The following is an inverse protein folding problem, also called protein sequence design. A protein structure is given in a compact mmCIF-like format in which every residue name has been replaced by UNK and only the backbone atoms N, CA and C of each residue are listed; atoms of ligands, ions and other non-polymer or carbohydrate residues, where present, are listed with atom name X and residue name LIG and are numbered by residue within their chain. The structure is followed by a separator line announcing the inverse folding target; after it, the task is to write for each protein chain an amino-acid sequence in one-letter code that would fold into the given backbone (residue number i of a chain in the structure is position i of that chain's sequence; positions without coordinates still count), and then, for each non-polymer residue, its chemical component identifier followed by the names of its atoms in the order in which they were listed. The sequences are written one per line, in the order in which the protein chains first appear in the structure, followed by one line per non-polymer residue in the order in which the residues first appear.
data_IF_851036909816
#
_entry.id   IF_851036909816
#
_cell.length_a   1.000
_cell.length_b   1.000
_cell.length_c   1.000
_cell.angle_alpha   90.00
_cell.angle_beta   90.00
_cell.angle_gamma   90.00
#
_symmetry.space_group_name_H-M   'P 1'
#
loop_
_entity.id
_entity.type
_entity.pdbx_description
1 polymer ?
#
# COMPACT_ATOMS: atom_id res chain seq x y z
N UNK A 1 1.67 -27.49 -18.82
CA UNK A 1 0.88 -26.34 -18.65
C UNK A 1 0.19 -26.23 -17.34
N UNK A 2 0.42 -25.70 -16.39
CA UNK A 2 -1.20 -25.25 -15.27
C UNK A 2 -2.42 -25.49 -16.04
N UNK A 3 -3.04 -26.42 -15.65
CA UNK A 3 -4.75 -25.83 -16.46
C UNK A 3 -5.57 -24.89 -15.29
N UNK A 4 -6.10 -24.22 -16.02
CA UNK A 4 -7.21 -23.22 -15.52
C UNK A 4 -7.73 -23.53 -14.51
N UNK A 5 -7.93 -22.71 -12.84
CA UNK A 5 -8.91 -22.91 -12.23
C UNK A 5 -10.25 -22.41 -12.85
N UNK A 6 -11.29 -23.34 -12.49
CA UNK A 6 -12.56 -23.32 -12.89
C UNK A 6 -13.12 -22.23 -12.75
N UNK A 7 -14.17 -21.34 -13.55
CA UNK A 7 -14.92 -19.89 -13.00
C UNK A 7 -15.55 -19.57 -11.65
N UNK A 8 -15.94 -21.08 -10.95
CA UNK A 8 -16.90 -21.01 -10.08
C UNK A 8 -15.58 -21.12 -8.92
N UNK A 9 -14.51 -21.94 -8.64
CA UNK A 9 -14.06 -21.71 -8.06
C UNK A 9 -12.79 -20.47 -8.10
N UNK A 10 -12.60 -19.65 -8.98
CA UNK A 10 -11.96 -18.79 -9.14
C UNK A 10 -12.59 -17.39 -8.35
N UNK A 11 -14.45 -17.67 -8.55
CA UNK A 11 -15.10 -16.49 -7.91
C UNK A 11 -15.12 -16.79 -6.26
N UNK A 12 -15.34 -17.81 -6.25
CA UNK A 12 -14.94 -18.17 -4.82
C UNK A 12 -13.78 -17.46 -3.86
N UNK A 13 -12.41 -18.14 -4.79
CA UNK A 13 -10.90 -17.69 -4.51
C UNK A 13 -11.09 -16.22 -4.25
N UNK A 14 -11.59 -15.81 -5.29
CA UNK A 14 -11.47 -14.27 -5.49
C UNK A 14 -12.50 -13.76 -4.30
N UNK A 15 -13.89 -13.74 -3.58
CA UNK A 15 -14.58 -13.29 -3.09
C UNK A 15 -13.94 -13.72 -1.38
N UNK A 16 -13.14 -14.55 -1.03
CA UNK A 16 -13.03 -14.77 -0.06
C UNK A 16 -10.91 -13.90 0.28
N UNK A 17 -10.57 -13.67 -0.89
CA UNK A 17 -9.44 -12.91 -0.93
C UNK A 17 -9.50 -11.55 -0.28
N UNK A 18 -11.24 -10.96 -0.89
CA UNK A 18 -11.31 -9.57 -0.60
C UNK A 18 -12.52 -9.64 0.40
N UNK A 19 -12.18 -10.50 0.93
CA UNK A 19 -13.36 -10.94 2.78
C UNK A 19 -12.02 -10.62 3.38
N UNK A 20 -10.71 -11.30 3.35
CA UNK A 20 -9.58 -11.38 4.17
C UNK A 20 -8.69 -9.66 4.42
N UNK A 21 -8.95 -8.91 3.04
CA UNK A 21 -8.61 -8.11 3.54
C UNK A 21 -9.52 -7.05 3.77
N UNK A 22 -10.87 -7.13 3.50
CA UNK A 22 -11.69 -6.28 4.38
C UNK A 22 -12.38 -6.63 5.82
N UNK A 23 -11.86 -8.25 6.30
CA UNK A 23 -11.70 -8.61 7.49
C UNK A 23 -10.53 -7.81 8.33
N UNK A 24 -9.17 -7.63 7.55
CA UNK A 24 -7.41 -7.01 8.25
C UNK A 24 -7.91 -5.81 8.27
N UNK A 25 -8.86 -4.85 7.52
CA UNK A 25 -9.17 -3.61 7.55
C UNK A 25 -9.81 -3.32 8.65
N UNK A 26 -11.50 -3.77 9.17
CA UNK A 26 -11.99 -3.96 9.82
C UNK A 26 -11.20 -4.40 11.54
N UNK A 27 -10.20 -4.97 11.57
CA UNK A 27 -9.76 -5.40 12.86
C UNK A 27 -8.69 -4.16 13.19
N UNK A 28 -8.17 -3.71 12.05
CA UNK A 28 -6.98 -2.47 12.23
C UNK A 28 -8.09 -1.30 12.69
N UNK A 29 -8.97 -1.36 12.27
CA UNK A 29 -9.69 0.54 12.51
C UNK A 29 -10.17 0.17 13.81
N UNK A 30 -10.95 -1.11 14.26
CA UNK A 30 -11.82 -1.51 15.54
C UNK A 30 -10.77 -1.91 16.77
N UNK A 31 -9.52 -1.87 16.41
CA UNK A 31 -8.72 -2.33 17.58
C UNK A 31 -7.72 -1.07 18.34
N UNK A 32 -7.59 0.26 16.58
CA UNK A 32 -6.89 1.12 17.12
C UNK A 32 -7.64 1.98 18.27
N UNK A 33 -6.56 2.69 18.71
CA UNK A 33 -6.90 3.72 19.83
C UNK A 33 -7.21 5.07 19.43
N UNK A 34 -6.12 5.68 18.40
CA UNK A 34 -6.50 6.59 17.82
C UNK A 34 -7.19 7.11 17.06
N UNK A 35 -8.14 8.54 16.84
CA UNK A 35 -8.73 9.31 16.72
C UNK A 35 -9.19 8.80 14.85
N UNK A 36 -7.67 8.94 14.21
CA UNK A 36 -7.32 8.89 12.94
C UNK A 36 -7.24 7.87 12.28
N UNK A 37 -6.66 6.58 12.68
CA UNK A 37 -7.28 5.11 12.48
C UNK A 37 -8.48 5.11 12.65
N UNK A 38 -8.81 5.00 13.48
CA UNK A 38 -10.47 4.24 14.00
C UNK A 38 -11.47 5.08 13.76
N UNK A 39 -11.46 6.85 13.20
CA UNK A 39 -12.81 7.63 12.71
C UNK A 39 -12.94 7.74 11.60
N UNK A 40 -11.47 8.36 11.17
CA UNK A 40 -10.73 8.35 9.66
C UNK A 40 -10.83 7.90 8.74
N UNK A 41 -10.44 6.23 9.21
CA UNK A 41 -10.16 5.07 8.40
C UNK A 41 -8.75 4.94 7.94
N UNK A 42 -7.71 6.26 8.12
CA UNK A 42 -6.34 6.38 7.58
C UNK A 42 -5.48 5.00 7.41
N UNK A 43 -6.02 4.28 7.00
CA UNK A 43 -5.21 2.83 6.96
C UNK A 43 -5.47 2.00 5.30
N UNK A 44 -4.37 1.02 5.39
CA UNK A 44 -5.01 0.41 3.95
C UNK A 44 -4.18 -1.34 4.66
N UNK A 45 -5.10 -2.28 3.97
CA UNK A 45 -4.59 -3.48 4.24
C UNK A 45 -4.52 -4.23 3.32
N UNK A 46 -3.55 -5.44 3.07
CA UNK A 46 -3.78 -7.00 2.38
C UNK A 46 -2.91 -7.49 2.21
N UNK A 47 -2.84 -8.20 0.86
CA UNK A 47 -1.96 -9.58 0.42
C UNK A 47 -1.58 -9.54 -0.18
N UNK A 48 -0.12 -9.97 -0.82
CA UNK A 48 0.73 -9.48 -1.32
C UNK A 48 1.44 -11.09 -1.85
N UNK A 49 1.74 -11.28 -3.30
CA UNK A 49 2.50 -12.37 -2.95
C UNK A 49 4.07 -12.48 -3.21
N UNK A 50 4.92 -13.31 -3.20
CA UNK A 50 6.12 -13.54 -3.22
C UNK A 50 7.47 -12.45 -3.88
N UNK A 51 6.51 -12.01 -5.09
CA UNK A 51 7.07 -10.82 -6.07
C UNK A 51 6.75 -9.29 -5.71
N UNK A 52 5.67 -9.07 -4.12
CA UNK A 52 5.32 -7.94 -3.77
C UNK A 52 4.23 -7.72 -5.03
N UNK A 53 3.51 -8.63 -5.76
CA UNK A 53 2.41 -8.18 -6.58
C UNK A 53 1.21 -8.13 -5.79
N UNK A 54 0.20 -7.02 -5.62
CA UNK A 54 -0.47 -7.17 -4.90
C UNK A 54 -1.85 -8.15 -5.37
N UNK A 55 -2.35 -9.12 -4.05
CA UNK A 55 -3.32 -10.38 -4.66
C UNK A 55 -4.86 -9.76 -3.96
N UNK A 56 -5.01 -8.72 -3.11
CA UNK A 56 -6.27 -8.06 -2.55
C UNK A 56 -5.66 -6.83 -1.83
N UNK A 57 -6.27 -5.83 -1.45
CA UNK A 57 -6.46 -4.86 -0.68
C UNK A 57 -8.05 -4.47 -0.30
N UNK A 58 -8.12 -3.61 1.03
CA UNK A 58 -9.16 -3.04 2.15
C UNK A 58 -9.97 -2.00 0.90
N UNK A 59 -10.78 -1.82 1.04
CA UNK A 59 -11.42 -0.87 0.46
C UNK A 59 -11.24 -0.04 2.03
N UNK A 60 -10.32 1.22 1.48
CA UNK A 60 -9.36 1.95 2.45
C UNK A 60 -9.23 3.47 2.05
N UNK A 61 -8.55 4.27 2.47
CA UNK A 61 -8.80 5.55 2.23
C UNK A 61 -7.96 5.93 0.65
N UNK A 62 -8.08 6.07 -0.26
CA UNK A 62 -7.38 6.54 -1.75
C UNK A 62 -5.92 6.58 -1.66
N UNK A 63 -5.34 7.22 -0.61
CA UNK A 63 -4.10 7.33 -0.41
C UNK A 63 -3.20 5.60 -0.48
N UNK A 64 -3.73 5.06 0.47
CA UNK A 64 -3.18 3.05 0.50
C UNK A 64 -3.37 2.65 -0.23
N UNK A 65 -4.57 2.92 -0.99
CA UNK A 65 -4.83 1.72 -2.53
C UNK A 65 -3.38 1.48 -3.29
N UNK A 66 -2.88 0.60 -3.83
CA UNK A 66 -1.58 0.55 -4.21
C UNK A 66 -0.45 0.57 -3.60
N UNK A 67 -0.28 1.22 -2.62
CA UNK A 67 1.00 1.64 -1.47
C UNK A 67 1.87 1.17 -1.27
N UNK A 68 1.09 -0.31 -0.79
CA UNK A 68 1.97 -1.13 -0.01
C UNK A 68 2.89 -2.33 -0.99
N UNK A 69 2.45 -2.16 -2.24
CA UNK A 69 4.14 -2.84 -3.09
C UNK A 69 5.35 -1.90 -2.93
N UNK A 70 5.12 -0.46 -2.90
CA UNK A 70 6.23 0.10 -2.77
C UNK A 70 7.12 -0.17 -0.99
N UNK A 71 6.10 -0.14 0.22
CA UNK A 71 6.86 -0.54 1.24
C UNK A 71 7.43 -2.03 1.20
N UNK A 72 7.00 -2.45 0.15
CA UNK A 72 7.49 -4.33 0.69
C UNK A 72 8.95 -4.39 -0.21
N UNK A 73 9.08 -3.18 -1.46
CA UNK A 73 9.73 -3.14 -1.99
C UNK A 73 11.26 -2.73 -1.51
N UNK A 74 10.42 -1.29 -0.80
CA UNK A 74 11.40 -0.75 0.39
C UNK A 74 12.09 -1.92 1.54
N UNK A 75 11.29 -2.03 1.67
CA UNK A 75 11.62 -3.59 2.80
C UNK A 75 13.08 -4.44 2.24
N UNK A 76 12.41 -4.60 1.39
CA UNK A 76 14.01 -5.79 0.61
C UNK A 76 14.94 -5.46 0.48
N UNK A 77 15.11 -4.08 0.38
CA UNK A 77 16.79 -3.60 0.62
C UNK A 77 17.20 -3.45 1.75
N UNK A 78 16.54 -3.81 2.86
CA UNK A 78 17.17 -4.30 4.23
C UNK A 78 16.74 -5.57 4.92
N UNK A 79 15.74 -6.18 4.25
CA UNK A 79 15.71 -7.18 4.52
C UNK A 79 15.00 -8.59 3.45
N UNK A 80 15.95 -8.90 2.77
CA UNK A 80 15.97 -9.95 1.41
C UNK A 80 15.05 -11.08 1.83
N UNK A 81 14.37 -11.69 0.58
CA UNK A 81 13.81 -12.48 0.32
C UNK A 81 13.84 -13.97 1.14
N UNK A 82 15.51 -13.76 1.30
CA UNK A 82 15.87 -15.31 1.83
C UNK A 82 15.97 -15.24 3.61
N UNK A 83 16.20 -13.83 3.98
CA UNK A 83 15.92 -13.53 5.28
C UNK A 83 14.67 -14.12 6.23
N UNK A 84 13.93 -13.70 5.78
CA UNK A 84 12.36 -13.59 5.87
C UNK A 84 12.53 -15.49 6.83
N UNK A 85 11.98 -15.42 7.98
CA UNK A 85 11.50 -16.23 8.87
C UNK A 85 9.72 -16.45 9.31
N UNK A 86 9.29 -17.63 9.63
CA UNK A 86 7.88 -17.69 9.91
C UNK A 86 8.37 -17.07 11.61
N UNK A 87 7.12 -16.26 12.03
CA UNK A 87 7.03 -15.31 12.82
C UNK A 87 7.57 -14.21 12.42
N UNK A 88 8.36 -13.68 11.89
CA UNK A 88 8.81 -12.25 11.54
C UNK A 88 7.39 -11.35 11.72
N UNK A 89 8.30 -10.06 12.31
CA UNK A 89 7.01 -8.75 11.11
C UNK A 89 7.86 -7.43 12.15
N UNK A 90 7.92 -7.27 10.83
CA UNK A 90 9.06 -6.13 10.37
C UNK A 90 7.96 -4.72 10.43
N UNK A 91 8.74 -4.00 10.56
CA UNK A 91 7.94 -2.34 10.63
C UNK A 91 8.51 -1.76 9.37
N UNK A 92 8.31 -0.61 9.03
CA UNK A 92 9.00 0.37 7.70
C UNK A 92 8.12 1.53 7.64
N UNK A 93 8.86 3.17 7.56
CA UNK A 93 7.80 3.89 7.20
C UNK A 93 8.55 5.13 6.71
N UNK A 94 9.80 4.31 5.71
CA UNK A 94 10.57 5.51 5.52
C UNK A 94 10.04 5.82 3.99
N UNK A 95 10.17 7.27 3.70
CA UNK A 95 9.65 7.78 2.67
C UNK A 95 10.61 7.55 1.20
N UNK A 96 11.41 7.78 1.49
CA UNK A 96 12.90 7.02 0.44
C UNK A 96 13.00 5.55 -0.52
N UNK A 97 12.23 4.39 0.63
CA UNK A 97 12.03 3.29 0.50
C UNK A 97 10.55 2.74 0.37
N UNK A 98 9.75 3.52 -0.11
CA UNK A 98 8.24 3.43 -1.09
C UNK A 98 6.97 3.56 0.27
N UNK A 99 7.51 4.60 1.46
CA UNK A 99 6.19 4.74 2.30
C UNK A 99 5.96 6.07 1.79
N UNK A 100 4.69 6.31 2.00
CA UNK A 100 3.88 8.09 0.94
C UNK A 100 4.53 8.94 2.18
N UNK A 101 4.56 9.12 3.43
CA UNK A 101 5.08 9.61 4.15
C UNK A 101 5.34 9.30 5.44
N UNK A 102 6.37 9.65 6.31
CA UNK A 102 7.15 8.85 8.25
C UNK A 102 6.05 8.88 8.73
N UNK A 103 4.99 9.39 8.73
CA UNK A 103 3.63 9.02 9.65
C UNK A 103 2.80 7.55 9.08
N UNK A 104 2.64 7.53 8.17
CA UNK A 104 2.36 6.33 7.41
C UNK A 104 3.52 5.07 7.76
N UNK A 105 3.16 4.34 8.71
CA UNK A 105 3.58 3.18 9.50
C UNK A 105 2.93 1.67 8.75
N UNK A 106 3.80 0.99 8.29
CA UNK A 106 3.75 -0.06 7.67
C UNK A 106 4.11 -1.59 8.49
N UNK A 107 3.10 -2.24 9.15
CA UNK A 107 3.55 -3.95 9.37
C UNK A 107 3.43 -4.86 8.24
N UNK A 108 4.25 -5.56 7.90
CA UNK A 108 4.31 -6.10 7.14
C UNK A 108 4.86 -7.73 7.64
N UNK A 109 4.05 -8.81 7.79
CA UNK A 109 4.13 -10.46 7.86
C UNK A 109 4.23 -11.42 6.89
N UNK A 110 5.36 -12.75 6.78
CA UNK A 110 5.88 -13.47 5.41
C UNK A 110 4.62 -14.34 5.98
N UNK A 111 4.11 -14.69 4.52
CA UNK A 111 3.27 -16.25 4.52
C UNK A 111 3.86 -17.17 4.58
N UNK A 112 4.17 -18.19 5.11
CA UNK A 112 4.65 -19.35 5.12
C UNK A 112 3.37 -20.33 5.02
N UNK A 113 3.75 -21.47 4.07
CA UNK A 113 2.88 -22.60 3.12
C UNK A 113 3.98 -24.15 3.59
N UNK A 114 4.21 -24.81 4.27
CA UNK A 114 4.54 -26.47 4.35
C UNK A 114 6.05 -25.53 3.73
N UNK A 115 6.33 -24.88 4.35
CA UNK A 115 7.99 -24.26 4.81
C UNK A 115 8.28 -23.46 3.66
N UNK A 116 7.39 -22.85 3.16
CA UNK A 116 7.69 -22.00 1.42
C UNK A 116 6.74 -20.97 1.64
N UNK A 117 8.20 -19.82 1.52
CA UNK A 117 7.62 -18.36 1.59
C UNK A 117 6.28 -18.29 0.31
N UNK A 118 5.31 -17.99 0.85
CA UNK A 118 4.21 -18.12 -0.76
C UNK A 118 3.56 -16.29 -0.55
N UNK A 119 3.81 -15.54 0.32
CA UNK A 119 3.83 -14.06 0.39
C UNK A 119 3.47 -13.39 1.30
N UNK A 120 2.79 -12.33 1.52
CA UNK A 120 3.03 -11.08 2.52
C UNK A 120 1.56 -11.07 3.12
N UNK A 121 1.52 -10.64 4.43
CA UNK A 121 0.27 -9.92 4.84
C UNK A 121 0.94 -8.80 5.34
N UNK A 122 0.04 -7.37 4.96
CA UNK A 122 0.78 -6.32 4.99
C UNK A 122 -0.55 -5.48 5.33
N UNK A 123 -0.02 -4.00 6.56
CA UNK A 123 -1.33 -2.97 6.32
C UNK A 123 -0.38 -1.79 6.82
N UNK A 124 -0.49 -0.41 6.64
CA UNK A 124 -0.53 0.94 6.80
C UNK A 124 -1.41 1.77 7.34
N UNK A 125 -1.10 2.46 8.46
CA UNK A 125 -1.97 3.14 8.96
C UNK A 125 -1.34 4.42 9.95
N UNK A 126 -1.83 6.18 9.19
CA UNK A 126 -1.10 7.09 9.61
C UNK A 126 -1.42 6.91 11.23
N UNK A 127 -0.31 7.11 12.01
CA UNK A 127 0.18 7.35 13.63
C UNK A 127 0.04 8.79 13.72
N UNK A 128 -0.44 8.93 15.12
CA UNK A 128 -0.48 10.30 15.48
C UNK A 128 0.44 10.85 16.02
N UNK A 129 1.60 10.42 16.55
CA UNK A 129 2.79 11.20 16.36
C UNK A 129 3.65 10.13 16.56
N UNK A 130 4.82 9.74 15.81
CA UNK A 130 5.96 9.59 15.37
C UNK A 130 7.35 10.49 16.09
N UNK A 131 7.18 11.01 16.91
CA UNK A 131 8.09 12.18 17.32
C UNK A 131 8.72 13.24 16.66
N UNK A 132 7.91 13.90 15.94
CA UNK A 132 8.06 15.00 15.28
C UNK A 132 8.51 16.26 15.81
N UNK A 133 8.83 16.89 15.27
CA UNK A 133 8.64 18.47 15.62
C UNK A 133 7.65 18.70 16.68
N UNK A 134 6.11 18.58 16.24
CA UNK A 134 5.01 18.53 16.84
C UNK A 134 3.95 17.32 16.28
N UNK A 135 2.93 16.80 17.10
CA UNK A 135 2.74 16.38 16.44
C UNK A 135 1.76 16.06 15.62
N UNK A 136 1.36 15.45 14.75
CA UNK A 136 0.77 15.18 13.70
C UNK A 136 1.39 15.35 12.59
N UNK A 137 0.47 15.96 11.38
CA UNK A 137 1.47 16.56 10.22
C UNK A 137 1.75 17.94 9.96
N UNK A 138 3.07 17.61 9.70
CA UNK A 138 4.07 19.14 9.85
C UNK A 138 4.62 19.55 8.62
N UNK A 139 4.16 20.69 7.71
CA UNK A 139 4.36 21.27 6.70
C UNK A 139 5.76 22.13 6.65
N UNK A 140 5.82 22.71 7.22
CA UNK A 140 6.97 23.70 7.67
C UNK A 140 7.98 23.17 8.29
N UNK A 141 8.61 22.01 7.56
CA UNK A 141 9.60 21.46 7.89
C UNK A 141 11.31 21.00 6.98
N UNK A 142 12.70 21.00 7.35
CA UNK A 142 13.27 21.58 6.37
C UNK A 142 13.82 20.11 5.66
N UNK A 143 12.83 18.59 6.44
CA UNK A 143 13.85 17.76 5.64
C UNK A 143 12.99 16.27 6.40
N UNK A 144 13.04 15.08 6.31
CA UNK A 144 12.31 13.81 6.14
C UNK A 144 13.00 13.75 7.84
N UNK A 145 13.77 14.15 8.57
CA UNK A 145 14.55 14.01 9.64
C UNK A 145 13.58 14.94 11.09
N UNK A 146 12.62 15.68 10.41
CA UNK A 146 12.36 16.37 11.36
C UNK A 146 10.86 15.90 11.23
N UNK A 147 10.48 15.09 10.79
CA UNK A 147 8.98 14.42 10.90
C UNK A 147 8.99 13.21 11.79
N UNK A 148 10.26 13.02 12.09
CA UNK A 148 10.32 11.88 13.46
C UNK A 148 11.05 10.49 13.09
N UNK A 149 10.57 9.97 13.87
CA UNK A 149 11.46 8.00 13.29
C UNK A 149 11.33 7.66 12.24
N UNK A 150 12.32 7.29 11.98
CA UNK A 150 12.67 6.85 10.59
C UNK A 150 12.75 5.11 10.95
N UNK A 151 11.83 4.71 10.62
CA UNK A 151 12.02 2.78 10.72
C UNK A 151 12.40 1.97 9.47
N UNK A 152 13.25 2.13 9.30
CA UNK A 152 13.21 1.26 7.78
C UNK A 152 14.11 -0.05 7.74
N UNK A 153 12.76 -1.34 7.49
CA UNK A 153 12.83 -2.35 7.91
C UNK A 153 13.27 -3.14 8.98
N UNK A 154 12.87 -2.79 10.10
CA UNK A 154 13.18 -3.32 11.24
C UNK A 154 12.31 -4.00 12.24
N UNK A 155 13.13 -5.42 12.53
CA UNK A 155 11.95 -6.71 13.01
C UNK A 155 11.56 -6.37 14.54
N UNK A 156 10.10 -6.08 14.38
CA UNK A 156 9.04 -5.96 15.61
C UNK A 156 9.76 -7.47 16.07
N UNK A 157 9.16 -8.12 15.77
CA UNK A 157 9.12 -9.89 16.08
C UNK A 157 9.86 -10.38 15.01
N UNK A 158 11.14 -11.41 15.90
CA UNK A 158 12.13 -11.98 14.93
C UNK A 158 11.97 -13.51 15.31
N UNK A 159 11.14 -13.94 14.23
CA UNK A 159 11.09 -15.98 14.66
C UNK A 159 9.75 -15.65 15.63
N UNK A 160 8.81 -15.11 16.13
CA UNK A 160 8.08 -14.96 17.08
C UNK A 160 7.99 -14.08 18.48
N UNK A 161 9.93 -13.65 18.37
CA UNK A 161 10.77 -12.93 19.38
C UNK A 161 10.16 -11.62 19.56
N UNK A 162 9.70 -11.09 19.90
CA UNK A 162 9.27 -9.48 20.26
C UNK A 162 10.32 -8.93 20.69
N UNK A 163 11.31 -8.25 20.33
CA UNK A 163 12.43 -6.92 20.15
C UNK A 163 11.87 -5.69 20.74
N UNK A 164 12.24 -6.46 22.26
CA UNK A 164 11.83 -5.25 23.47
C UNK A 164 12.50 -4.12 23.70
N UNK A 165 13.97 -4.30 22.89
CA UNK A 165 14.65 -3.01 22.38
C UNK A 165 14.36 -2.28 22.13
N UNK A 166 13.45 -2.08 20.46
CA UNK A 166 12.42 -1.76 19.04
C UNK A 166 11.16 -0.82 19.93
N UNK A 167 11.02 -1.97 20.35
CA UNK A 167 9.43 -1.47 21.30
C UNK A 167 9.61 -0.63 22.22
N UNK A 168 11.04 -0.36 23.06
CA UNK A 168 10.77 0.45 24.04
C UNK A 168 11.56 1.97 23.32
N UNK A 169 12.30 1.88 22.52
CA UNK A 169 12.76 2.81 21.51
C UNK A 169 11.72 3.60 20.84
N UNK A 170 10.37 2.86 20.19
CA UNK A 170 9.30 4.02 19.99
C UNK A 170 8.56 4.47 21.05
N UNK A 171 8.61 3.51 22.09
CA UNK A 171 7.51 3.99 23.25
C UNK A 171 8.20 5.54 23.51
N UNK A 172 9.70 5.52 23.96
CA UNK A 172 10.18 6.31 24.38
C UNK A 172 10.58 7.70 23.46
N UNK A 173 10.02 7.50 22.52
CA UNK A 173 10.26 8.46 21.23
C UNK A 173 8.98 9.07 20.87
N UNK A 174 7.59 9.34 21.46
CA UNK A 174 6.55 9.58 20.95
C UNK A 174 5.79 10.08 22.38
N UNK A 175 5.18 11.02 22.27
CA UNK A 175 4.51 12.06 23.31
C UNK A 175 3.35 11.16 23.99
N UNK A 176 2.42 10.31 23.10
CA UNK A 176 1.57 9.56 23.48
C UNK A 176 1.46 7.96 23.71
N UNK A 177 2.66 7.37 23.95
CA UNK A 177 2.77 6.07 23.78
C UNK A 177 1.57 5.02 24.17
N UNK A 178 0.70 5.79 24.56
CA UNK A 178 -0.52 4.79 24.80
C UNK A 178 -1.32 4.58 23.62
N UNK A 179 -1.41 5.74 23.07
CA UNK A 179 -1.94 5.28 21.50
C UNK A 179 -1.20 4.64 20.96
N UNK A 180 0.12 5.20 20.10
CA UNK A 180 1.03 4.54 19.26
C UNK A 180 1.21 2.90 19.49
N UNK A 181 0.96 3.01 20.99
CA UNK A 181 1.34 1.21 21.40
C UNK A 181 0.07 0.26 20.79
N UNK A 182 -1.00 0.64 21.16
CA UNK A 182 -2.05 0.36 21.09
C UNK A 182 -2.54 0.20 19.31
N UNK A 183 -1.98 0.90 18.75
CA UNK A 183 -2.19 1.69 17.10
C UNK A 183 -1.07 0.10 16.52
N UNK A 184 -0.59 0.04 17.38
CA UNK A 184 0.66 -0.91 16.37
C UNK A 184 0.40 -2.01 16.66
N UNK A 185 -0.20 -2.68 17.95
CA UNK A 185 -0.47 -4.01 18.13
C UNK A 185 -1.69 -3.88 17.38
N UNK A 186 -2.93 -3.26 16.81
CA UNK A 186 -3.83 -3.44 16.29
C UNK A 186 -3.63 -3.50 14.93
N UNK A 187 -2.39 -3.17 14.32
CA UNK A 187 -1.66 -3.26 13.11
C UNK A 187 -1.26 -4.95 12.68
N UNK A 188 -0.34 -5.12 14.07
CA UNK A 188 0.14 -6.06 14.65
C UNK A 188 -0.91 -7.33 14.26
N UNK A 189 -2.13 -7.33 14.90
CA UNK A 189 -3.24 -8.41 15.00
C UNK A 189 -3.71 -8.83 13.56
N UNK A 190 -4.46 -7.04 13.07
CA UNK A 190 -4.76 -7.37 11.38
C UNK A 190 -3.73 -8.16 10.34
N UNK A 191 -2.55 -7.89 10.41
CA UNK A 191 -1.69 -8.47 9.71
C UNK A 191 -1.44 -10.31 10.20
N UNK A 192 -1.18 -10.54 11.44
CA UNK A 192 -1.70 -11.73 11.60
C UNK A 192 -2.92 -12.16 11.62
N UNK A 193 -3.79 -11.99 11.30
CA UNK A 193 -5.41 -12.52 10.61
C UNK A 193 -5.04 -12.58 9.01
N UNK A 194 -4.43 -11.83 8.55
CA UNK A 194 -4.22 -12.22 6.75
C UNK A 194 -3.14 -13.35 6.84
N UNK A 195 -2.39 -13.26 7.56
CA UNK A 195 -1.23 -14.37 7.48
C UNK A 195 -2.40 -16.35 8.05
N UNK A 196 -2.90 -16.09 8.70
CA UNK A 196 -3.90 -17.03 9.01
C UNK A 196 -4.73 -18.01 8.28
N UNK A 197 -5.96 -16.44 7.49
CA UNK A 197 -6.98 -16.34 6.48
C UNK A 197 -5.66 -16.92 5.25
N UNK A 198 -5.30 -16.39 5.09
CA UNK A 198 -4.87 -17.03 3.82
C UNK A 198 -3.97 -18.43 3.59
N UNK A 199 -3.36 -18.75 4.84
CA UNK A 199 -2.65 -19.88 4.73
C UNK A 199 -4.25 -20.75 4.71
N UNK A 200 -5.38 -20.66 5.94
CA UNK A 200 -6.22 -21.55 5.74
C UNK A 200 -7.31 -21.62 4.56
N UNK A 201 -7.07 -20.78 3.28
CA UNK A 201 -7.61 -20.54 2.32
C UNK A 201 -6.59 -21.60 1.51
N UNK A 202 -5.36 -21.22 1.48
CA UNK A 202 -4.39 -22.44 1.02
C UNK A 202 -4.50 -24.19 1.47
N UNK A 203 -5.09 -24.50 2.51
CA UNK A 203 -5.46 -25.35 3.38
C UNK A 203 -6.95 -26.25 2.72
N UNK A 204 -7.88 -25.08 2.05
CA UNK A 204 -9.08 -25.38 1.97
C UNK A 204 -8.94 -25.83 0.55
N UNK A 205 -8.15 -25.39 -0.51
CA UNK A 205 -8.35 -25.25 -2.18
C UNK A 205 -6.82 -25.44 -2.90
N UNK A 206 -6.08 -26.11 -1.94
CA UNK A 206 -4.83 -26.21 -2.45
C UNK A 206 -3.88 -24.70 -2.35
N UNK A 207 -2.70 -25.18 -2.29
CA UNK A 207 -1.85 -24.30 -2.88
C UNK A 207 -1.85 -23.70 -3.94
N UNK A 208 -1.60 -24.19 -4.97
CA UNK A 208 -1.53 -24.77 -6.08
C UNK A 208 -2.55 -23.92 -7.02
N UNK A 209 -3.61 -24.56 -6.45
CA UNK A 209 -4.96 -23.80 -6.42
C UNK A 209 -5.32 -22.23 -6.68
N UNK A 210 -4.57 -21.93 -5.40
CA UNK A 210 -5.08 -20.38 -4.77
C UNK A 210 -3.93 -19.79 -5.79
N UNK A 211 -2.66 -19.70 -5.60
CA UNK A 211 -1.58 -19.41 -6.46
C UNK A 211 -2.00 -18.71 -8.22
N UNK A 212 -2.61 -20.06 -8.30
CA UNK A 212 -2.83 -19.74 -9.88
C UNK A 212 -4.47 -19.41 -10.25
N UNK A 213 -5.11 -19.04 -9.03
CA UNK A 213 -6.55 -18.40 -8.66
C UNK A 213 -5.95 -17.05 -9.27
N UNK A 214 -4.87 -16.29 -7.97
CA UNK A 214 -4.80 -14.75 -8.14
C UNK A 214 -3.96 -14.38 -9.22
N UNK A 215 -3.19 -14.98 -10.28
CA UNK A 215 -2.79 -14.92 -10.94
C UNK A 215 -3.75 -14.89 -12.06
N UNK A 216 -5.04 -15.59 -12.22
CA UNK A 216 -5.99 -15.41 -13.43
C UNK A 216 -6.93 -14.26 -12.95
N UNK A 217 -6.78 -13.65 -11.55
CA UNK A 217 -7.53 -12.89 -11.41
C UNK A 217 -6.91 -11.29 -11.56
N UNK A 218 -5.46 -11.51 -11.39
CA UNK A 218 -4.96 -9.94 -11.93
C UNK A 218 -4.97 -9.66 -13.19
N UNK A 219 -4.49 -10.93 -13.96
CA UNK A 219 -5.21 -11.18 -15.46
C UNK A 219 -6.52 -10.80 -15.80
N UNK A 220 -7.62 -10.87 -15.39
CA UNK A 220 -8.68 -10.20 -15.57
C UNK A 220 -8.79 -8.99 -15.37
N UNK A 221 -8.63 -8.66 -14.17
CA UNK A 221 -8.36 -7.02 -13.82
C UNK A 221 -7.52 -6.46 -14.42
N UNK A 222 -6.53 -6.85 -15.07
CA UNK A 222 -5.68 -6.00 -16.16
C UNK A 222 -6.43 -5.75 -18.01
N UNK A 223 -7.09 -6.92 -17.77
CA UNK A 223 -8.00 -7.01 -18.82
C UNK A 223 -8.88 -6.15 -19.13
N UNK A 224 -9.66 -6.25 -18.06
CA UNK A 224 -11.28 -5.43 -17.42
C UNK A 224 -10.47 -3.73 -18.10
N UNK A 225 -9.11 -3.08 -17.18
CA UNK A 225 -8.49 -1.94 -17.20
C UNK A 225 -8.07 -1.52 -18.63
N UNK A 226 -7.55 -2.87 -19.31
CA UNK A 226 -6.83 -2.61 -20.76
C UNK A 226 -8.42 -1.95 -22.16
N UNK A 227 -9.09 -2.48 -21.60
CA UNK A 227 -10.62 -2.59 -22.65
C UNK A 227 -10.91 -1.43 -21.79
N UNK A 228 -10.84 -0.58 -20.91
CA UNK A 228 -11.95 0.72 -20.62
C UNK A 228 -10.70 1.43 -21.78
N UNK A 229 -9.27 1.59 -21.35
CA UNK A 229 -8.35 2.30 -22.05
C UNK A 229 -8.66 2.69 -23.43
N UNK A 230 -9.12 1.01 -24.02
CA UNK A 230 -9.28 1.30 -25.29
C UNK A 230 -10.34 1.87 -26.06
N UNK A 231 -11.13 2.37 -24.86
CA UNK A 231 -12.25 3.23 -25.63
C UNK A 231 -11.37 4.74 -25.59
N UNK A 232 -10.60 4.88 -24.79
CA UNK A 232 -10.20 6.63 -25.24
C UNK A 232 -9.10 6.64 -26.47
N UNK A 233 -9.48 7.41 -27.01
CA UNK A 233 -8.76 8.10 -28.05
C UNK A 233 -6.79 8.17 -28.16
N UNK A 234 -6.19 7.30 -29.22
CA UNK A 234 -5.10 7.25 -29.08
C UNK A 234 -4.67 9.05 -29.06
N UNK A 235 -3.80 9.30 -28.11
CA UNK A 235 -3.70 10.65 -28.28
C UNK A 235 -2.67 11.49 -26.72
N UNK A 236 -2.09 12.64 -26.91
CA UNK A 236 -1.31 12.83 -25.80
C UNK A 236 -2.53 14.18 -24.89
N UNK A 237 -2.72 13.90 -23.69
CA UNK A 237 -3.37 14.87 -23.01
C UNK A 237 -2.81 15.41 -21.97
N UNK A 238 -2.89 17.21 -22.35
CA UNK A 238 -2.11 17.59 -20.81
C UNK A 238 -2.64 18.18 -19.90
N UNK A 239 -3.03 18.41 -18.72
CA UNK A 239 -3.32 19.06 -17.68
C UNK A 239 -2.60 19.95 -16.62
N UNK A 240 -2.34 20.79 -16.28
CA UNK A 240 -1.89 21.37 -15.60
C UNK A 240 -2.50 22.09 -14.08
N UNK A 241 -2.00 21.94 -12.97
CA UNK A 241 -3.14 22.42 -12.17
C UNK A 241 -1.55 23.21 -10.78
N UNK A 242 -1.90 23.50 -9.91
CA UNK A 242 -1.09 24.04 -8.95
C UNK A 242 -0.88 24.23 -7.33
N UNK A 243 -0.24 23.98 -6.23
CA UNK A 243 -0.41 24.36 -5.15
C UNK A 243 -0.13 25.91 -5.07
N UNK A 244 -0.88 26.28 -4.03
CA UNK A 244 -0.94 28.26 -3.76
C UNK A 244 0.35 28.51 -3.16
N UNK A 245 1.38 27.45 -2.35
CA UNK A 245 2.49 27.58 -2.07
C UNK A 245 3.30 26.10 -1.62
N UNK A 246 4.30 26.56 -0.84
CA UNK A 246 5.61 25.37 -0.42
C UNK A 246 5.05 25.87 1.42
N UNK A 247 4.10 26.95 1.21
CA UNK A 247 3.56 26.22 3.63
C UNK A 247 5.16 27.73 3.70
N UNK A 248 6.31 28.24 3.16
CA UNK A 248 6.93 29.38 3.67
C UNK A 248 7.27 30.56 2.77
N UNK A 249 7.33 29.98 1.25
CA UNK A 249 7.44 31.21 -0.04
C UNK A 249 5.91 31.41 -0.34
N UNK A 250 4.98 32.18 0.91
CA UNK A 250 3.44 32.62 0.39
C UNK A 250 3.45 33.19 -0.76
N UNK A 251 2.47 32.49 -2.01
CA UNK A 251 2.30 33.42 -3.04
C UNK A 251 2.74 32.54 -4.26
N UNK A 252 4.40 31.97 -4.27
CA UNK A 252 4.58 31.11 -5.05
C UNK A 252 4.15 30.29 -5.47
N UNK A 253 3.32 30.07 -6.47
CA UNK A 253 2.59 28.83 -6.98
C UNK A 253 3.43 27.34 -7.53
N UNK A 254 3.06 26.37 -7.19
CA UNK A 254 3.76 25.30 -7.40
C UNK A 254 3.49 24.68 -8.50
N UNK A 255 3.38 24.38 -9.22
CA UNK A 255 3.03 23.63 -10.61
C UNK A 255 3.10 22.50 -10.89
N UNK A 256 2.18 22.04 -11.09
CA UNK A 256 2.12 20.36 -11.09
C UNK A 256 1.68 19.91 -12.82
N UNK A 257 2.40 19.49 -13.29
CA UNK A 257 2.04 19.27 -14.61
C UNK A 257 1.69 17.44 -15.30
N UNK A 258 0.77 17.17 -15.85
CA UNK A 258 0.30 15.80 -15.96
C UNK A 258 0.26 15.82 -17.47
N UNK A 259 1.09 14.95 -18.44
CA UNK A 259 1.37 14.36 -19.57
C UNK A 259 0.56 12.81 -19.74
N UNK A 260 -0.55 12.60 -19.73
CA UNK A 260 -1.25 11.11 -20.14
C UNK A 260 -0.92 10.85 -21.94
N UNK A 261 -0.22 10.21 -22.19
CA UNK A 261 -0.20 9.16 -23.83
C UNK A 261 -0.83 8.20 -23.42
N UNK A 262 -1.73 8.03 -24.30
CA UNK A 262 -2.86 6.58 -24.37
C UNK A 262 -2.19 6.28 -25.91
N UNK A 263 -1.79 5.00 -26.01
CA UNK A 263 -1.66 4.09 -27.26
C UNK A 263 -2.24 2.32 -26.82
N UNK A 264 -3.46 2.51 -27.89
CA UNK A 264 -4.33 1.14 -27.65
C UNK A 264 -4.44 0.83 -26.31
N UNK A 265 -4.38 -0.47 -25.40
CA UNK A 265 -4.62 -0.53 -24.36
C UNK A 265 -3.73 -0.38 -23.06
N UNK A 266 -2.18 0.75 -23.83
CA UNK A 266 -1.54 1.35 -22.28
C UNK A 266 -1.70 3.06 -22.58
N UNK A 267 -1.40 2.93 -21.20
CA UNK A 267 -0.83 4.70 -21.02
C UNK A 267 -0.10 4.85 -19.91
N UNK A 268 0.88 6.28 -20.37
CA UNK A 268 1.91 6.56 -19.86
C UNK A 268 1.55 8.22 -19.27
N UNK A 269 1.42 8.05 -17.85
CA UNK A 269 1.41 9.11 -17.35
C UNK A 269 2.99 9.85 -16.63
N UNK A 270 3.04 11.04 -17.29
CA UNK A 270 4.29 11.86 -16.95
C UNK A 270 4.47 12.89 -16.68
N UNK A 271 4.86 13.27 -15.33
CA UNK A 271 4.94 14.19 -14.83
C UNK A 271 6.02 15.50 -14.62
N UNK A 272 7.22 14.99 -15.90
CA UNK A 272 7.98 15.90 -16.33
C UNK A 272 7.12 17.55 -16.42
N UNK A 273 8.10 18.24 -15.83
CA UNK A 273 7.81 19.92 -15.93
C UNK A 273 6.86 20.40 -14.61
N UNK A 274 6.41 19.18 -13.51
CA UNK A 274 6.43 19.50 -12.60
C UNK A 274 7.03 20.67 -11.70
N UNK A 275 6.42 21.14 -10.51
CA UNK A 275 7.64 21.80 -9.55
C UNK A 275 8.79 20.99 -9.49
N UNK A 276 9.72 21.61 -9.03
CA UNK A 276 11.35 21.17 -8.70
C UNK A 276 11.05 20.93 -7.20
N UNK A 277 11.93 19.67 -6.54
CA UNK A 277 11.52 19.74 -4.95
C UNK A 277 11.76 21.40 -3.98
N UNK A 278 11.06 21.36 -3.34
CA UNK A 278 10.94 22.56 -2.18
C UNK A 278 11.44 22.07 -0.95
N UNK A 279 11.70 22.87 -0.33
CA UNK A 279 12.09 22.82 0.81
C UNK A 279 11.74 22.71 1.94
N UNK A 280 10.32 21.81 1.94
CA UNK A 280 9.29 21.93 3.06
C UNK A 280 8.70 20.50 2.83
N UNK A 281 7.59 20.43 3.30
CA UNK A 281 7.23 18.88 3.70
C UNK A 281 6.15 18.49 2.35
N UNK A 282 6.20 19.63 1.07
CA UNK A 282 5.37 19.68 0.23
C UNK A 282 5.53 18.60 -0.89
N UNK A 283 7.03 17.58 -0.87
CA UNK A 283 7.84 16.84 -1.70
C UNK A 283 7.02 15.48 -1.67
N UNK A 284 6.39 15.24 -2.74
CA UNK A 284 5.72 13.65 -2.73
C UNK A 284 6.45 12.77 -2.90
N UNK A 285 6.80 11.69 -2.69
CA UNK A 285 7.53 10.05 -2.80
C UNK A 285 6.87 9.83 -3.71
N UNK A 286 7.92 9.55 -4.80
CA UNK A 286 7.85 8.80 -6.18
C UNK A 286 7.36 7.42 -5.97
N UNK A 287 7.51 6.18 -5.84
CA UNK A 287 6.86 5.00 -4.92
C UNK A 287 5.69 5.09 -4.01
N UNK A 288 5.79 5.90 -3.47
CA UNK A 288 4.93 5.64 -1.91
C UNK A 288 3.64 6.68 -2.65
N UNK A 289 3.73 7.61 -3.17
CA UNK A 289 2.18 8.15 -3.22
C UNK A 289 2.58 9.14 -4.75
N UNK A 290 3.36 9.10 -5.59
CA UNK A 290 3.20 9.71 -6.79
C UNK A 290 1.98 8.78 -7.71
N UNK A 291 2.89 7.32 -7.83
CA UNK A 291 2.51 6.23 -8.46
C UNK A 291 0.94 5.75 -8.18
N UNK A 292 0.78 6.18 -6.74
CA UNK A 292 -0.55 5.52 -6.13
C UNK A 292 -1.69 6.77 -6.21
N UNK A 293 -1.45 7.92 -6.59
CA UNK A 293 -2.26 8.61 -7.00
C UNK A 293 -2.75 8.95 -8.00
N UNK A 294 -1.53 8.05 -9.13
CA UNK A 294 -2.27 8.12 -10.95
C UNK A 294 -3.03 6.93 -10.81
N UNK A 295 -2.73 5.73 -10.19
CA UNK A 295 -3.09 4.15 -10.33
C UNK A 295 -4.78 4.37 -9.69
N UNK A 296 -4.60 5.25 -8.71
CA UNK A 296 -6.00 5.68 -7.80
C UNK A 296 -7.21 6.23 -9.05
N UNK A 297 -6.70 7.01 -9.86
CA UNK A 297 -7.43 7.73 -10.34
C UNK A 297 -7.96 6.89 -11.80
N UNK A 298 -7.08 6.16 -12.66
CA UNK A 298 -7.47 5.23 -13.69
C UNK A 298 -8.32 4.05 -13.19
N UNK A 299 -8.44 3.78 -12.28
CA UNK A 299 -9.18 2.98 -11.38
C UNK A 299 -10.44 3.43 -10.90
N UNK A 300 -10.40 4.81 -10.60
CA UNK A 300 -11.92 5.21 -9.92
C UNK A 300 -12.36 5.80 -11.40
N UNK A 301 -12.42 6.30 -12.36
CA UNK A 301 -12.52 6.73 -13.21
C UNK A 301 -13.19 5.68 -14.63
N UNK A 302 -12.75 4.35 -14.57
CA UNK A 302 -12.51 3.41 -15.54
C UNK A 302 -13.03 2.41 -15.00
N UNK A 303 -13.46 1.76 -13.76
CA UNK A 303 -13.25 0.52 -13.33
C UNK A 303 -14.18 0.90 -12.03
N UNK A 304 -14.78 1.71 -12.04
CA UNK A 304 -15.47 2.18 -11.21
C UNK A 304 -17.29 1.43 -10.74
N UNK A 305 -18.03 0.99 -9.34
CA UNK A 305 -19.00 0.04 -9.37
C UNK A 305 -20.20 0.50 -9.78
N UNK A 306 -20.44 1.82 -10.32
CA UNK A 306 -21.57 2.30 -11.15
C UNK A 306 -21.63 2.01 -12.40
N UNK A 307 -20.39 1.86 -12.98
CA UNK A 307 -20.53 1.99 -14.80
C UNK A 307 -20.11 0.21 -14.95
N UNK A 308 -19.77 -0.47 -14.33
CA UNK A 308 -19.20 -1.90 -14.00
C UNK A 308 -20.46 -2.57 -13.11
N UNK A 309 -21.13 -3.39 -14.18
CA UNK A 309 -22.35 -4.32 -12.83
C UNK A 309 -21.80 -5.65 -12.78
N UNK A 310 -20.15 -5.61 -12.77
CA UNK A 310 -19.30 -7.08 -12.41
C UNK A 310 -18.19 -6.27 -11.40
N UNK A 311 -18.17 -7.28 -10.20
CA UNK A 311 -17.53 -6.82 -8.79
C UNK A 311 -15.81 -7.15 -9.97
N UNK A 312 -15.09 -6.19 -9.63
CA UNK A 312 -13.66 -6.26 -10.58
C UNK A 312 -12.19 -6.07 -9.35
N UNK A 313 -11.82 -7.08 -9.15
CA UNK A 313 -11.04 -7.26 -7.81
C UNK A 313 -10.08 -6.15 -8.14
N UNK A 314 -9.47 -5.12 -6.35
CA UNK A 314 -8.81 -4.63 -6.40
C UNK A 314 -7.27 -5.38 -6.31
N UNK A 315 -6.21 -5.48 -7.14
CA UNK A 315 -5.13 -6.02 -6.93
C UNK A 315 -3.89 -5.55 -8.33
N UNK A 316 -2.83 -6.15 -8.33
CA UNK A 316 -2.22 -5.93 -9.15
C UNK A 316 -2.26 -6.00 -10.64
N UNK A 317 -3.45 -6.41 -10.82
CA UNK A 317 -3.55 -6.20 -12.16
C UNK A 317 -4.11 -4.70 -13.03
N UNK A 318 -4.84 -3.88 -12.01
CA UNK A 318 -5.38 -2.37 -12.21
C UNK A 318 -4.13 -1.50 -12.26
N UNK A 319 -2.65 -2.01 -12.17
CA UNK A 319 -1.43 -0.99 -12.13
C UNK A 319 -0.54 -1.73 -13.45
N UNK A 320 -0.45 -2.36 -14.09
CA UNK A 320 0.00 -3.12 -14.88
C UNK A 320 0.11 -2.00 -16.26
N UNK A 321 -1.28 -2.16 -16.93
CA UNK A 321 -1.42 -0.99 -18.13
C UNK A 321 -0.42 0.74 -17.87
N UNK A 322 -0.55 1.17 -16.77
CA UNK A 322 -0.50 2.42 -16.34
C UNK A 322 1.12 2.55 -15.87
N UNK A 323 2.06 3.04 -16.79
CA UNK A 323 3.33 3.40 -16.16
C UNK A 323 3.45 5.18 -15.85
N UNK A 324 3.80 5.51 -15.03
CA UNK A 324 3.98 6.18 -13.99
C UNK A 324 6.21 7.27 -14.21
N UNK A 325 6.20 8.13 -14.68
CA UNK A 325 7.20 8.71 -14.94
C UNK A 325 7.30 10.12 -14.47
N UNK A 326 8.38 10.65 -14.06
CA UNK A 326 8.63 12.28 -13.30
C UNK A 326 10.00 12.45 -13.32
#
# INVERSE_FOLDING_TARGET
MTRDVDPITLQVIGGALHSIAEQMGNVLYRMSYSSIIRESQDLGAGLFDRDYNTLCESDSTPMHIGSLPGYLRGIEKTVPLDAWKPGDCVIHNHPYFGASHSPDIAIVMPVFFEGELVGFSANTAHHVDIGAATPGLVIDIPDVFAEGMLLNGLKLYNEGQRNESLWKYIRDNTRVPGLVMGDLEAQIASAELGVQRFIQLMKTYGKDTVLQATRQLMDYTETMLRREIAKIPDGEYVAEGFLDDDGRNRGKTLPIKVTVRVTGEDVEVDLTGSSPQVPTAFNVPFDGSTKVACYFAFRALLLDTYTHSEYIPQNEGSFRPVKVTA
#
